data_IF_976708351363
#
_entry.id   IF_976708351363
#
_cell.length_a   1.000
_cell.length_b   1.000
_cell.length_c   1.000
_cell.angle_alpha   90.00
_cell.angle_beta   90.00
_cell.angle_gamma   90.00
#
_symmetry.space_group_name_H-M   'P 1'
#
loop_
_entity.id
_entity.type
_entity.pdbx_description
1 polymer ?
#
# COMPACT_ATOMS: atom_id res chain seq x y z
N UNK A 1 53.89 44.50 12.16
CA UNK A 1 52.97 43.02 12.58
C UNK A 1 52.11 42.64 11.45
N UNK A 2 51.30 43.38 10.32
CA UNK A 2 50.62 42.42 9.17
C UNK A 2 50.94 41.29 8.64
N UNK A 3 52.60 41.21 8.28
CA UNK A 3 53.17 40.46 7.41
C UNK A 3 53.22 38.71 8.48
N UNK A 4 53.28 38.72 10.24
CA UNK A 4 53.25 37.74 10.40
C UNK A 4 52.07 36.96 10.71
N UNK A 5 50.53 37.76 10.76
CA UNK A 5 49.18 37.27 10.60
C UNK A 5 49.33 35.95 9.78
N UNK A 6 49.62 36.67 8.77
CA UNK A 6 49.48 35.77 7.63
C UNK A 6 50.11 34.25 7.18
N UNK A 7 51.52 34.04 7.34
CA UNK A 7 52.08 32.98 7.88
C UNK A 7 51.58 32.24 8.87
N UNK A 8 51.09 32.61 9.61
CA UNK A 8 50.25 32.60 10.75
C UNK A 8 48.42 31.24 9.86
N UNK A 9 47.87 31.98 9.48
CA UNK A 9 46.98 31.34 8.76
C UNK A 9 47.69 30.47 7.65
N UNK A 10 48.39 30.49 7.07
CA UNK A 10 49.39 29.78 6.24
C UNK A 10 49.47 28.15 6.51
N UNK A 11 50.59 27.89 7.95
CA UNK A 11 50.42 27.23 8.62
C UNK A 11 49.26 26.09 8.86
N UNK A 12 47.99 26.90 9.54
CA UNK A 12 46.91 26.28 9.97
C UNK A 12 46.22 25.82 8.91
N UNK A 13 45.83 26.06 7.26
CA UNK A 13 45.80 25.71 6.80
C UNK A 13 46.57 24.46 5.83
N UNK A 14 47.32 24.73 6.02
CA UNK A 14 48.43 23.36 5.69
C UNK A 14 48.09 22.57 6.57
N UNK A 15 48.38 22.44 7.79
CA UNK A 15 48.04 21.52 8.85
C UNK A 15 46.57 20.89 8.72
N UNK A 16 45.68 21.76 8.23
CA UNK A 16 44.20 21.14 8.49
C UNK A 16 44.38 19.89 7.12
N UNK A 17 45.08 20.69 5.79
CA UNK A 17 44.60 20.36 4.60
C UNK A 17 46.02 18.45 4.66
N UNK A 18 46.45 18.45 5.58
CA UNK A 18 47.33 17.43 6.30
C UNK A 18 46.42 16.17 7.01
N UNK A 19 46.18 16.80 7.77
CA UNK A 19 44.51 16.30 8.95
C UNK A 19 43.98 15.58 7.94
N UNK A 20 43.39 16.67 6.89
CA UNK A 20 42.03 15.97 5.76
C UNK A 20 42.97 14.82 5.03
N UNK A 21 43.87 14.77 4.38
CA UNK A 21 44.94 13.65 3.40
C UNK A 21 44.60 12.71 4.75
N UNK A 22 45.55 12.62 5.87
CA UNK A 22 45.48 11.59 6.69
C UNK A 22 44.49 10.65 7.03
N UNK A 23 43.62 11.34 7.20
CA UNK A 23 42.22 10.92 7.42
C UNK A 23 41.35 9.68 6.28
N UNK A 24 42.23 10.55 5.02
CA UNK A 24 41.28 9.86 4.03
C UNK A 24 42.07 9.25 3.46
N UNK A 25 42.33 8.21 3.64
CA UNK A 25 42.86 7.01 3.54
C UNK A 25 42.21 6.04 2.99
N UNK A 26 41.78 5.70 1.47
CA UNK A 26 40.69 4.47 1.40
C UNK A 26 41.24 3.35 2.36
N UNK A 27 40.16 2.90 2.59
CA UNK A 27 39.94 1.50 3.36
C UNK A 27 40.68 0.79 2.29
N UNK A 28 41.35 -0.22 2.77
CA UNK A 28 41.98 -1.16 1.35
C UNK A 28 40.78 -2.08 1.20
N UNK A 29 40.44 -1.96 -0.09
CA UNK A 29 39.31 -2.88 -0.69
C UNK A 29 39.66 -4.44 -0.26
N UNK A 30 39.16 -5.32 0.67
CA UNK A 30 39.14 -6.59 1.60
C UNK A 30 38.76 -7.12 0.09
N UNK A 31 39.30 -7.56 -1.28
CA UNK A 31 38.62 -8.92 -1.75
C UNK A 31 37.88 -10.07 -0.83
N UNK A 32 36.49 -9.79 -1.65
CA UNK A 32 35.74 -11.21 -0.63
C UNK A 32 36.20 -12.12 -1.15
N UNK A 33 36.99 -12.65 0.03
CA UNK A 33 38.08 -14.17 0.25
C UNK A 33 36.51 -15.09 0.60
N UNK A 34 36.46 -15.94 -1.26
CA UNK A 34 35.12 -16.89 -1.13
C UNK A 34 35.78 -18.07 -0.24
N UNK A 35 35.40 -18.36 0.93
CA UNK A 35 35.47 -19.24 1.72
C UNK A 35 34.54 -20.33 1.23
N UNK A 36 34.89 -20.87 0.54
CA UNK A 36 33.90 -22.48 0.31
C UNK A 36 32.82 -23.09 1.42
N UNK A 37 31.35 -22.61 1.22
CA UNK A 37 30.64 -23.12 2.01
C UNK A 37 30.36 -24.51 2.04
N UNK A 38 31.94 -25.22 2.59
CA UNK A 38 31.63 -26.62 2.88
C UNK A 38 30.45 -27.48 3.19
N UNK A 39 29.11 -27.95 2.69
CA UNK A 39 28.05 -28.33 2.46
C UNK A 39 27.90 -29.14 4.04
N UNK A 40 28.85 -29.11 5.15
CA UNK A 40 28.82 -30.30 6.26
C UNK A 40 28.40 -29.47 7.36
N UNK A 41 27.32 -29.24 7.20
CA UNK A 41 25.83 -28.72 8.04
C UNK A 41 25.70 -30.02 9.19
N UNK A 42 26.61 -30.30 9.65
CA UNK A 42 27.11 -31.74 10.87
C UNK A 42 25.39 -32.16 11.26
N UNK A 43 24.63 -32.94 10.77
CA UNK A 43 23.18 -33.10 10.95
C UNK A 43 22.98 -33.65 12.46
N UNK A 44 22.65 -32.92 14.08
CA UNK A 44 23.77 -33.36 14.81
C UNK A 44 22.60 -33.24 16.05
N UNK A 45 21.32 -32.45 15.70
CA UNK A 45 20.26 -31.86 16.48
C UNK A 45 18.98 -31.81 15.93
N UNK A 46 18.77 -32.70 15.11
CA UNK A 46 17.16 -33.31 14.34
C UNK A 46 16.69 -33.51 15.88
N UNK A 47 15.68 -32.80 16.19
CA UNK A 47 14.99 -33.37 17.50
C UNK A 47 13.58 -33.87 16.73
N UNK A 48 13.28 -34.47 17.98
CA UNK A 48 12.23 -35.84 17.32
C UNK A 48 10.94 -35.25 16.83
N UNK A 49 11.24 -34.77 16.15
CA UNK A 49 9.33 -34.30 14.70
C UNK A 49 9.40 -35.77 13.96
N UNK A 50 9.80 -36.56 13.93
CA UNK A 50 9.82 -37.78 12.98
C UNK A 50 8.80 -38.54 13.12
N UNK A 51 7.95 -38.56 14.08
CA UNK A 51 6.51 -39.32 14.63
C UNK A 51 5.27 -38.32 14.75
N UNK A 52 5.07 -37.29 13.98
CA UNK A 52 4.10 -36.15 13.88
C UNK A 52 3.96 -36.09 12.28
N UNK A 53 2.32 -36.03 12.36
CA UNK A 53 1.95 -36.19 10.63
C UNK A 53 2.64 -34.90 9.69
N UNK A 54 2.85 -35.00 8.75
CA UNK A 54 3.56 -34.51 7.40
C UNK A 54 2.65 -32.79 7.55
N UNK A 55 3.88 -31.91 8.35
CA UNK A 55 3.74 -30.66 8.79
C UNK A 55 3.96 -29.79 7.59
N UNK A 56 2.91 -28.92 7.12
CA UNK A 56 3.32 -28.03 5.88
C UNK A 56 3.57 -26.59 6.51
N UNK A 57 4.93 -26.29 5.83
CA UNK A 57 5.41 -24.99 5.84
C UNK A 57 5.05 -23.83 5.20
N UNK A 58 4.21 -23.00 5.58
CA UNK A 58 3.85 -22.34 4.57
C UNK A 58 4.92 -21.24 4.29
N UNK A 59 5.43 -20.59 5.41
CA UNK A 59 6.77 -19.44 4.83
C UNK A 59 7.95 -19.35 5.76
N UNK A 60 8.61 -19.28 5.71
CA UNK A 60 10.36 -18.82 6.55
C UNK A 60 10.98 -17.75 6.69
N UNK A 61 11.10 -16.97 7.27
CA UNK A 61 11.95 -15.90 7.55
C UNK A 61 13.42 -16.17 8.92
N UNK A 62 14.32 -15.33 8.37
CA UNK A 62 15.84 -15.56 9.37
C UNK A 62 15.84 -13.91 10.11
N UNK A 63 15.45 -14.19 11.39
CA UNK A 63 15.47 -12.46 12.34
C UNK A 63 17.50 -13.29 12.80
N UNK A 64 17.63 -11.74 12.48
CA UNK A 64 18.99 -11.89 13.14
C UNK A 64 19.25 -10.68 14.64
N UNK A 65 20.33 -11.09 15.48
CA UNK A 65 20.40 -10.80 16.39
C UNK A 65 21.90 -10.31 16.51
N UNK A 66 22.38 -9.97 17.72
CA UNK A 66 23.96 -9.38 18.07
C UNK A 66 24.38 -10.50 17.70
N UNK A 67 24.76 -11.40 17.87
CA UNK A 67 26.11 -12.33 17.61
C UNK A 67 25.34 -13.99 16.99
N UNK A 68 23.78 -14.02 16.49
CA UNK A 68 23.19 -15.20 15.93
C UNK A 68 22.23 -14.95 15.40
N UNK A 69 21.32 -15.98 14.35
CA UNK A 69 20.29 -15.84 13.85
C UNK A 69 19.45 -16.75 14.56
N UNK A 70 18.18 -16.57 14.16
CA UNK A 70 16.92 -17.65 13.93
C UNK A 70 16.11 -17.96 12.91
N UNK A 71 15.62 -19.17 12.87
CA UNK A 71 15.20 -19.17 11.68
C UNK A 71 13.47 -19.84 12.30
N UNK A 72 12.80 -18.77 11.74
CA UNK A 72 11.59 -19.12 12.24
C UNK A 72 11.03 -19.40 10.64
N UNK A 73 9.50 -20.17 11.33
CA UNK A 73 8.85 -21.60 9.89
C UNK A 73 7.64 -20.76 10.09
N UNK A 74 6.48 -20.38 9.84
CA UNK A 74 4.83 -20.69 9.76
C UNK A 74 4.55 -22.12 9.07
N UNK A 75 4.43 -22.79 10.31
CA UNK A 75 3.46 -23.95 10.05
C UNK A 75 2.10 -24.53 10.30
N UNK A 76 1.52 -25.85 9.25
CA UNK A 76 0.35 -26.14 10.16
C UNK A 76 0.10 -27.38 10.03
N UNK A 77 -0.34 -28.36 10.82
CA UNK A 77 -0.38 -29.45 10.91
C UNK A 77 -1.54 -30.52 10.20
N UNK A 78 -3.01 -29.11 9.67
CA UNK A 78 -4.20 -29.39 9.46
C UNK A 78 -4.23 -28.36 8.42
N UNK A 79 -3.37 -27.89 7.31
CA UNK A 79 -3.50 -27.01 6.75
C UNK A 79 -4.36 -27.93 5.31
N UNK A 80 -5.28 -27.28 5.12
CA UNK A 80 -6.44 -27.63 3.69
C UNK A 80 -6.46 -26.18 3.14
N UNK A 81 -5.63 -27.35 1.89
CA UNK A 81 -5.70 -26.00 0.53
C UNK A 81 -7.52 -26.16 0.09
N UNK A 82 -8.49 -25.02 -0.81
CA UNK A 82 -9.09 -24.89 -1.89
C UNK A 82 -9.22 -23.86 -2.79
N UNK A 83 -9.76 -24.05 -3.53
CA UNK A 83 -10.00 -22.84 -4.34
C UNK A 83 -11.45 -21.77 -4.15
N UNK A 84 -10.81 -20.56 -4.31
CA UNK A 84 -12.05 -19.38 -3.72
C UNK A 84 -13.26 -19.72 -4.99
N UNK A 85 -14.72 -19.97 -4.70
CA UNK A 85 -15.51 -19.97 -5.72
C UNK A 85 -15.79 -18.77 -6.24
N UNK A 86 -16.38 -18.61 -7.22
CA UNK A 86 -17.51 -16.90 -7.99
C UNK A 86 -18.39 -16.91 -6.93
N UNK A 87 -19.02 -15.97 -6.38
CA UNK A 87 -18.43 -14.35 -6.71
C UNK A 87 -16.77 -14.35 -5.79
N UNK A 88 -15.65 -13.91 -5.96
CA UNK A 88 -14.35 -13.80 -5.52
C UNK A 88 -14.77 -12.38 -4.06
N UNK A 89 -14.11 -12.28 -3.65
CA UNK A 89 -13.66 -11.24 -2.41
C UNK A 89 -12.48 -10.46 -2.45
N UNK A 90 -12.37 -9.34 -1.63
CA UNK A 90 -11.49 -8.05 -2.19
C UNK A 90 -9.93 -8.85 -1.89
N UNK A 91 -9.90 -9.47 -1.20
CA UNK A 91 -8.70 -10.00 -0.69
C UNK A 91 -8.71 -11.61 -0.88
N UNK A 92 -9.30 -12.44 -1.95
CA UNK A 92 -9.40 -13.62 -2.65
C UNK A 92 -10.14 -13.12 -3.69
N UNK A 93 -9.74 -12.85 -5.01
CA UNK A 93 -10.25 -13.28 -5.81
C UNK A 93 -10.78 -14.93 -6.89
N UNK A 94 -11.51 -14.72 -7.35
CA UNK A 94 -12.68 -15.91 -7.70
C UNK A 94 -11.39 -16.57 -8.60
N UNK A 95 -11.06 -17.76 -8.54
CA UNK A 95 -9.88 -19.27 -8.75
C UNK A 95 -8.48 -19.26 -7.68
N UNK A 96 -8.68 -17.90 -6.93
CA UNK A 96 -7.46 -18.06 -5.48
C UNK A 96 -7.52 -18.99 -5.09
N UNK A 97 -6.29 -19.68 -4.98
CA UNK A 97 -5.79 -20.76 -4.11
C UNK A 97 -5.78 -20.29 -2.43
N UNK A 98 -6.57 -20.91 -1.42
CA UNK A 98 -6.94 -20.72 -0.18
C UNK A 98 -5.93 -21.81 0.48
N UNK A 99 -5.19 -21.43 1.97
CA UNK A 99 -4.71 -22.26 2.82
C UNK A 99 -5.26 -21.79 3.95
N UNK A 100 -6.02 -22.90 4.77
CA UNK A 100 -6.51 -22.42 5.98
C UNK A 100 -6.51 -23.34 6.97
N UNK A 101 -6.35 -23.30 8.44
CA UNK A 101 -5.84 -24.42 9.52
C UNK A 101 -5.30 -23.57 10.54
N UNK A 102 -5.15 -24.58 11.32
CA UNK A 102 -4.01 -24.04 12.97
C UNK A 102 -2.67 -23.83 12.63
N UNK A 103 -2.42 -22.19 12.94
CA UNK A 103 -0.89 -22.16 12.51
C UNK A 103 -0.23 -21.90 13.61
N UNK A 104 0.85 -22.23 13.41
CA UNK A 104 1.84 -22.20 14.54
C UNK A 104 3.49 -21.20 14.01
N UNK A 105 4.29 -20.55 14.83
CA UNK A 105 5.28 -19.86 14.40
C UNK A 105 6.35 -21.05 15.33
N UNK A 106 7.42 -21.53 14.53
CA UNK A 106 8.38 -22.24 15.30
C UNK A 106 9.63 -21.77 14.70
N UNK A 107 10.56 -21.88 15.60
CA UNK A 107 11.92 -21.20 15.93
C UNK A 107 12.76 -22.77 15.33
N UNK A 108 14.17 -22.37 15.10
CA UNK A 108 14.92 -23.68 15.05
C UNK A 108 15.54 -24.04 16.55
N UNK A 109 15.46 -22.63 17.43
CA UNK A 109 15.97 -23.01 18.76
C UNK A 109 15.07 -23.95 19.64
N UNK A 110 13.64 -24.37 18.87
CA UNK A 110 12.64 -24.75 20.07
C UNK A 110 11.52 -24.42 20.26
N UNK A 111 11.91 -22.69 20.04
CA UNK A 111 9.91 -22.13 20.23
C UNK A 111 9.15 -22.57 19.06
N UNK A 112 7.77 -21.98 20.14
CA UNK A 112 6.99 -22.41 19.52
C UNK A 112 6.41 -20.92 19.86
N UNK A 113 5.36 -20.89 19.00
CA UNK A 113 4.08 -19.87 19.20
C UNK A 113 3.02 -20.02 18.85
N UNK A 114 1.35 -20.41 18.76
CA UNK A 114 0.35 -20.83 18.56
C UNK A 114 -0.48 -19.34 18.00
N UNK A 115 -0.55 -19.52 16.74
CA UNK A 115 -1.41 -18.60 16.35
C UNK A 115 -3.36 -18.70 16.44
N UNK A 116 -3.66 -19.77 16.35
CA UNK A 116 -5.23 -20.45 16.22
C UNK A 116 -5.28 -20.81 14.98
N UNK A 117 -6.33 -20.64 14.46
CA UNK A 117 -7.02 -20.94 12.83
C UNK A 117 -6.60 -19.47 11.86
N UNK A 118 -6.45 -19.87 11.16
CA UNK A 118 -5.89 -18.28 10.45
C UNK A 118 -6.44 -19.17 8.85
N UNK A 119 -6.21 -17.97 7.65
CA UNK A 119 -6.87 -18.17 6.26
C UNK A 119 -5.25 -17.48 5.54
N UNK A 120 -5.26 -17.76 4.33
CA UNK A 120 -4.53 -17.14 3.72
C UNK A 120 -4.76 -17.31 2.10
N UNK A 121 -4.39 -16.24 1.23
CA UNK A 121 -4.78 -16.40 -0.08
C UNK A 121 -3.36 -16.23 -0.87
N UNK A 122 -3.63 -16.93 -1.46
CA UNK A 122 -2.32 -17.04 -2.40
C UNK A 122 -2.08 -16.10 -3.89
N UNK A 123 -0.55 -14.98 -3.32
CA UNK A 123 -0.24 -14.32 -4.14
C UNK A 123 -1.54 -12.85 -3.83
N UNK A 124 -1.78 -12.79 -3.05
CA UNK A 124 -2.34 -11.62 -2.44
C UNK A 124 -1.46 -11.27 -1.26
N UNK A 125 -1.78 -9.56 -0.24
CA UNK A 125 -1.11 -9.57 0.20
C UNK A 125 -1.24 -10.34 2.01
N UNK A 126 -1.95 -11.62 1.57
CA UNK A 126 -2.05 -12.16 2.95
C UNK A 126 -1.87 -13.90 2.28
N UNK A 127 -0.86 -13.66 1.84
CA UNK A 127 -0.33 -15.25 1.24
C UNK A 127 0.10 -16.03 2.37
N UNK A 128 0.55 -15.20 3.24
CA UNK A 128 1.08 -16.35 4.38
C UNK A 128 2.85 -16.21 3.95
N UNK A 129 2.97 -15.08 3.56
CA UNK A 129 4.99 -14.98 3.74
C UNK A 129 4.85 -13.39 4.63
N UNK A 130 6.16 -14.30 5.12
CA UNK A 130 6.80 -13.51 6.65
C UNK A 130 7.81 -13.11 6.71
N UNK A 131 7.45 -11.47 6.26
CA UNK A 131 8.57 -10.29 6.10
C UNK A 131 8.98 -9.72 6.75
N UNK A 132 10.17 -9.79 6.72
CA UNK A 132 11.31 -8.95 8.05
C UNK A 132 11.86 -7.73 7.81
N UNK A 133 11.02 -6.96 9.03
CA UNK A 133 11.78 -5.76 8.83
C UNK A 133 12.66 -5.43 10.18
N UNK A 134 13.53 -4.56 10.38
CA UNK A 134 14.03 -3.79 11.41
C UNK A 134 13.52 -2.26 11.55
N UNK A 135 12.45 -2.61 12.92
CA UNK A 135 11.91 -1.14 12.81
C UNK A 135 12.37 -0.78 14.46
N UNK A 136 13.50 -1.17 15.14
CA UNK A 136 14.05 -0.54 16.35
C UNK A 136 15.47 0.46 15.40
N UNK A 137 14.69 1.74 15.76
CA UNK A 137 15.60 2.99 15.33
C UNK A 137 17.27 2.51 16.07
N UNK A 138 16.89 2.10 17.51
CA UNK A 138 18.34 2.15 18.53
C UNK A 138 18.55 0.79 18.30
N UNK A 139 18.45 -0.03 17.64
CA UNK A 139 18.72 -1.40 17.96
C UNK A 139 18.82 -2.23 16.60
N UNK A 140 19.72 -3.33 16.91
CA UNK A 140 19.76 -4.79 16.26
C UNK A 140 18.69 -5.43 16.34
N UNK A 141 16.99 -5.16 15.75
CA UNK A 141 16.08 -6.08 15.99
C UNK A 141 14.80 -5.74 15.02
N UNK A 142 15.27 -7.34 14.12
CA UNK A 142 14.25 -7.89 13.17
C UNK A 142 12.65 -8.09 13.79
N UNK A 143 11.68 -7.52 12.98
CA UNK A 143 10.58 -7.96 13.40
C UNK A 143 9.74 -8.77 12.39
N UNK A 144 8.83 -9.91 12.15
CA UNK A 144 8.24 -10.61 11.70
C UNK A 144 6.65 -9.86 11.54
N UNK A 145 6.52 -9.27 10.36
CA UNK A 145 5.41 -8.89 10.27
C UNK A 145 4.14 -9.71 9.30
N UNK A 146 3.37 -10.08 9.88
CA UNK A 146 2.46 -11.10 9.14
C UNK A 146 0.84 -10.10 8.77
N UNK A 147 0.29 -10.48 7.51
CA UNK A 147 -0.77 -10.32 7.52
C UNK A 147 -2.04 -11.47 7.63
N UNK A 148 -3.42 -10.88 7.74
CA UNK A 148 -4.74 -11.39 7.38
C UNK A 148 -5.42 -10.67 6.97
N UNK A 149 -6.37 -11.25 6.13
CA UNK A 149 -7.59 -11.12 5.89
C UNK A 149 -8.36 -10.12 7.00
N UNK A 150 -8.91 -8.90 6.47
CA UNK A 150 -9.87 -8.74 7.74
C UNK A 150 -11.09 -7.98 6.68
N UNK A 151 -11.26 -7.35 6.24
CA UNK A 151 -12.09 -6.65 4.93
C UNK A 151 -12.09 -6.39 3.38
N UNK A 152 -13.09 -6.06 2.68
CA UNK A 152 -12.58 -4.80 1.44
C UNK A 152 -11.68 -3.46 1.76
N UNK A 153 -11.82 -3.41 2.97
CA UNK A 153 -11.05 -1.72 3.47
C UNK A 153 -9.83 -2.35 3.94
N UNK A 154 -9.04 -3.47 4.01
CA UNK A 154 -7.77 -4.06 4.96
C UNK A 154 -7.25 -4.78 5.40
N UNK A 155 -6.35 -5.10 5.97
CA UNK A 155 -5.42 -6.45 5.94
C UNK A 155 -5.65 -6.29 7.71
N UNK A 156 -5.66 -7.19 8.90
CA UNK A 156 -4.96 -7.16 10.33
C UNK A 156 -3.64 -7.17 9.95
N UNK A 157 -3.04 -6.37 10.28
CA UNK A 157 -0.87 -6.94 10.39
C UNK A 157 -0.89 -6.94 12.00
N UNK A 158 0.25 -8.02 11.81
CA UNK A 158 0.59 -8.36 13.22
C UNK A 158 1.93 -8.61 13.27
N UNK A 159 2.49 -8.05 14.48
CA UNK A 159 3.84 -8.19 14.65
C UNK A 159 4.60 -8.92 15.53
N UNK A 160 5.44 -9.48 14.90
CA UNK A 160 6.73 -11.03 16.05
C UNK A 160 7.68 -10.54 15.58
N UNK A 161 7.90 -11.43 16.78
CA UNK A 161 9.93 -11.32 16.91
C UNK A 161 10.17 -12.07 17.68
N UNK A 162 11.42 -12.12 18.49
CA UNK A 162 12.28 -13.36 19.40
C UNK A 162 12.77 -12.60 20.15
N UNK A 163 12.77 -13.11 21.36
CA UNK A 163 13.19 -12.60 22.68
C UNK A 163 14.08 -13.51 23.05
N UNK A 164 15.80 -12.94 22.37
CA UNK A 164 17.06 -13.97 22.49
C UNK A 164 17.24 -14.32 23.85
N UNK A 165 17.09 -13.64 25.11
CA UNK A 165 17.23 -13.91 26.46
C UNK A 165 16.01 -15.18 26.78
N UNK A 166 14.87 -15.24 26.35
CA UNK A 166 13.79 -15.97 27.15
C UNK A 166 13.94 -17.07 26.20
N UNK A 167 14.41 -17.05 24.97
CA UNK A 167 14.59 -17.81 23.53
C UNK A 167 13.29 -17.95 23.00
N UNK A 168 11.94 -17.00 23.04
CA UNK A 168 11.07 -17.35 22.87
C UNK A 168 10.95 -16.56 21.58
N UNK A 169 9.71 -16.91 20.59
CA UNK A 169 8.82 -16.15 19.89
C UNK A 169 7.96 -15.81 20.60
N UNK A 170 7.87 -13.96 20.07
CA UNK A 170 6.55 -12.96 20.91
C UNK A 170 6.09 -12.58 19.88
N UNK A 171 4.81 -12.12 20.07
CA UNK A 171 4.08 -10.61 19.69
C UNK A 171 4.50 -9.33 19.56
N UNK A 172 4.11 -8.63 19.77
CA UNK A 172 4.09 -7.49 20.07
C UNK A 172 2.73 -6.32 19.86
N UNK A 173 2.32 -5.63 20.50
CA UNK A 173 1.24 -4.95 21.03
C UNK A 173 1.03 -3.57 20.49
N UNK A 174 0.29 -3.34 19.59
CA UNK A 174 -0.27 -1.61 19.53
C UNK A 174 -0.82 -1.21 20.60
N UNK A 175 -0.28 -0.14 20.56
CA UNK A 175 -0.76 0.80 21.80
C UNK A 175 -1.22 2.38 21.79
N UNK A 176 -2.37 2.64 21.07
CA UNK A 176 -2.73 3.78 20.24
C UNK A 176 -2.76 5.06 21.48
N UNK A 177 -3.11 6.10 20.34
CA UNK A 177 -2.63 7.14 21.67
C UNK A 177 -3.54 7.74 22.97
N UNK A 178 -4.48 6.88 22.76
CA UNK A 178 -5.62 7.06 23.97
C UNK A 178 -5.12 5.92 24.90
N UNK A 179 -4.24 4.93 24.81
CA UNK A 179 -3.96 4.07 26.18
C UNK A 179 -4.80 2.35 25.90
N UNK A 180 -5.45 2.53 24.12
CA UNK A 180 -6.07 1.39 23.95
C UNK A 180 -5.06 0.00 23.25
N UNK A 181 -4.66 -0.68 24.02
CA UNK A 181 -3.92 -1.92 23.27
C UNK A 181 -4.43 -3.05 22.28
N UNK A 182 -4.09 -2.86 21.32
CA UNK A 182 -4.35 -4.02 20.21
C UNK A 182 -3.14 -5.05 19.99
N UNK A 183 -3.45 -5.95 19.42
CA UNK A 183 -2.41 -7.45 19.52
C UNK A 183 -1.87 -7.36 17.76
N UNK A 184 -2.97 -6.19 16.81
CA UNK A 184 -3.02 -5.95 15.22
C UNK A 184 -2.95 -4.60 15.67
N UNK A 185 -2.92 -4.18 14.19
CA UNK A 185 -3.52 -3.04 13.52
C UNK A 185 -4.43 -3.19 12.35
N UNK A 186 -5.27 -2.52 11.89
CA UNK A 186 -5.80 -2.48 10.75
C UNK A 186 -5.40 -1.73 9.75
N UNK A 187 -5.03 -1.74 8.59
CA UNK A 187 -4.71 -1.30 7.48
C UNK A 187 -4.46 -1.91 6.06
N UNK A 188 -4.13 -1.08 4.86
CA UNK A 188 -4.42 -1.31 3.24
C UNK A 188 -2.73 -1.75 3.27
N UNK A 189 -1.57 -1.05 3.78
CA UNK A 189 -0.42 -1.43 3.56
C UNK A 189 0.64 -0.68 4.69
N UNK A 190 1.91 -0.64 4.50
CA UNK A 190 2.56 -0.23 5.58
C UNK A 190 3.97 0.33 4.80
N UNK A 191 4.90 1.46 5.58
CA UNK A 191 5.79 1.56 4.60
C UNK A 191 7.25 1.87 6.15
N UNK A 192 8.40 1.21 5.82
CA UNK A 192 9.42 1.50 7.33
C UNK A 192 10.24 3.14 6.85
N UNK A 193 9.88 4.34 7.40
CA UNK A 193 10.60 5.35 7.78
C UNK A 193 11.37 5.76 7.69
N UNK A 194 12.48 6.96 7.57
CA UNK A 194 13.77 7.22 7.29
C UNK A 194 14.13 6.87 9.05
N UNK A 195 13.64 6.79 10.15
CA UNK A 195 13.79 6.59 11.53
C UNK A 195 13.65 5.39 11.62
N UNK A 196 13.24 4.18 11.19
CA UNK A 196 13.13 2.86 11.42
C UNK A 196 11.30 2.38 11.40
N UNK A 197 10.37 3.57 11.90
CA UNK A 197 9.70 3.46 12.52
C UNK A 197 8.56 3.33 11.82
N UNK A 198 7.65 2.01 12.19
CA UNK A 198 6.43 1.89 11.07
C UNK A 198 5.68 2.74 11.05
N UNK A 199 5.14 2.94 9.53
CA UNK A 199 4.12 4.00 9.10
C UNK A 199 2.98 2.81 8.36
N UNK A 200 1.67 2.86 9.06
CA UNK A 200 0.34 1.95 8.69
C UNK A 200 -0.59 3.17 8.13
N UNK A 201 -1.02 2.49 7.03
CA UNK A 201 -2.09 3.44 6.16
C UNK A 201 -4.18 2.73 6.06
N UNK A 202 -4.64 3.43 6.90
CA UNK A 202 -5.86 2.93 7.16
C UNK A 202 -7.06 3.59 6.49
N UNK A 203 -8.12 3.06 5.94
CA UNK A 203 -9.25 3.88 5.51
C UNK A 203 -10.18 3.89 6.60
N UNK A 204 -10.68 5.29 7.01
CA UNK A 204 -11.84 4.77 8.23
C UNK A 204 -12.62 5.77 7.70
N UNK A 205 -13.87 4.33 7.49
CA UNK A 205 -15.31 5.27 7.35
C UNK A 205 -16.28 6.21 7.77
N UNK A 206 -15.89 6.06 9.41
CA UNK A 206 -16.19 7.17 10.30
C UNK A 206 -16.13 8.39 9.81
N UNK A 207 -14.64 8.93 9.40
CA UNK A 207 -14.17 10.40 8.69
C UNK A 207 -14.34 10.27 7.57
N UNK A 208 -14.71 9.66 6.68
CA UNK A 208 -14.68 9.53 5.32
C UNK A 208 -13.25 9.79 4.43
N UNK A 209 -11.79 9.16 5.38
CA UNK A 209 -10.57 9.42 4.74
C UNK A 209 -9.77 8.39 5.37
N UNK A 210 -8.25 8.58 4.41
CA UNK A 210 -7.42 7.73 5.36
C UNK A 210 -6.87 8.24 5.87
N UNK A 211 -6.49 7.52 6.93
CA UNK A 211 -5.72 7.57 8.62
C UNK A 211 -4.39 7.57 8.55
N UNK A 212 -3.02 7.97 9.03
CA UNK A 212 -1.50 7.26 8.93
C UNK A 212 -1.46 7.39 10.41
N UNK A 213 -1.08 6.73 11.00
CA UNK A 213 0.08 6.23 12.26
C UNK A 213 1.29 5.53 12.15
N UNK A 214 1.97 6.83 12.75
CA UNK A 214 2.90 6.48 13.17
C UNK A 214 3.75 5.74 13.98
N UNK A 215 4.26 4.18 14.16
CA UNK A 215 4.28 3.57 15.42
C UNK A 215 5.80 3.01 16.08
N UNK A 216 6.34 3.43 16.95
CA UNK A 216 7.53 3.54 17.29
C UNK A 216 7.54 2.49 18.28
N UNK A 217 8.58 1.48 17.99
CA UNK A 217 8.39 0.40 18.99
C UNK A 217 9.44 0.64 20.42
N UNK A 218 8.65 0.65 21.15
CA UNK A 218 9.04 1.03 23.27
C UNK A 218 9.46 0.01 23.63
N UNK A 219 11.16 -0.24 23.54
CA UNK A 219 11.87 -1.33 24.07
C UNK A 219 11.06 -1.50 25.41
N UNK A 220 10.91 -0.69 26.66
CA UNK A 220 11.02 -0.67 27.85
C UNK A 220 9.24 -1.29 28.13
N UNK A 221 7.83 -1.03 27.07
CA UNK A 221 6.75 -1.52 27.23
C UNK A 221 6.73 -2.70 26.32
N UNK A 222 7.98 -3.45 25.69
CA UNK A 222 7.88 -4.37 24.59
C UNK A 222 6.46 -4.46 23.61
N UNK A 223 6.15 -3.24 23.15
CA UNK A 223 5.04 -2.54 22.12
C UNK A 223 5.84 -1.77 20.99
N UNK A 224 4.43 -1.48 20.21
CA UNK A 224 4.45 -0.71 19.34
C UNK A 224 3.70 0.56 19.37
N UNK A 225 4.05 1.76 19.79
CA UNK A 225 3.31 2.71 20.66
C UNK A 225 3.32 3.75 19.49
N UNK A 226 1.73 4.77 19.64
CA UNK A 226 1.55 5.47 18.25
C UNK A 226 1.94 7.38 18.88
N UNK A 227 3.03 7.22 17.92
CA UNK A 227 4.01 8.51 18.46
C UNK A 227 3.24 9.31 17.96
N UNK A 228 2.97 9.61 16.15
CA UNK A 228 2.06 10.26 15.21
C UNK A 228 0.76 10.06 14.97
N UNK A 229 -0.53 10.40 15.20
CA UNK A 229 -1.42 10.26 14.75
C UNK A 229 -1.28 11.24 13.70
N UNK A 230 -1.08 10.93 12.30
CA UNK A 230 -1.41 11.92 11.29
C UNK A 230 -2.24 11.92 10.69
N UNK A 231 -3.55 12.28 11.03
CA UNK A 231 -4.90 12.69 10.27
C UNK A 231 -4.47 13.43 8.60
N UNK A 232 -4.20 12.17 7.52
CA UNK A 232 -3.65 12.35 6.47
C UNK A 232 -2.04 12.28 6.72
N UNK A 233 -1.30 13.84 6.96
CA UNK A 233 -1.36 15.09 6.60
C UNK A 233 -2.36 15.85 7.07
N UNK A 234 -2.33 16.44 7.57
CA UNK A 234 -3.70 17.83 7.88
C UNK A 234 -3.26 19.19 6.69
N UNK A 235 -2.25 18.47 5.86
CA UNK A 235 -2.22 19.80 4.84
C UNK A 235 -3.52 19.84 3.84
N UNK A 236 -4.61 20.85 5.24
CA UNK A 236 -6.08 20.97 4.94
C UNK A 236 -5.72 22.35 4.17
N UNK A 237 -4.27 22.75 4.36
CA UNK A 237 -3.90 23.40 3.44
C UNK A 237 -2.93 22.55 2.18
N UNK A 238 -3.83 22.28 1.54
CA UNK A 238 -3.86 21.30 0.60
C UNK A 238 -4.91 20.59 0.04
N UNK A 239 -5.88 19.95 1.03
CA UNK A 239 -6.75 19.32 0.44
C UNK A 239 -7.62 20.54 0.18
N UNK A 240 -8.41 20.14 -0.95
CA UNK A 240 -9.80 21.22 -1.74
C UNK A 240 -10.99 20.34 -1.81
N UNK A 241 -12.35 21.51 -2.00
CA UNK A 241 -13.53 20.88 -1.85
C UNK A 241 -13.75 21.22 -3.60
N UNK A 242 -14.74 20.56 -4.09
CA UNK A 242 -15.48 20.60 -5.64
C UNK A 242 -16.95 20.60 -4.99
N UNK A 243 -17.57 21.65 -5.12
CA UNK A 243 -18.98 21.60 -5.24
C UNK A 243 -19.58 21.78 -6.56
N UNK A 244 -20.68 20.62 -7.02
CA UNK A 244 -21.05 20.78 -8.85
C UNK A 244 -21.92 22.66 -8.13
N UNK A 245 -22.48 23.00 -9.96
CA UNK A 245 -23.24 23.75 -10.22
C UNK A 245 -24.59 23.99 -9.57
N UNK A 246 -25.35 22.78 -9.07
CA UNK A 246 -26.44 22.58 -8.69
C UNK A 246 -26.25 22.78 -6.68
N UNK A 247 -25.13 22.59 -5.88
CA UNK A 247 -24.74 22.35 -5.16
C UNK A 247 -25.43 21.37 -4.13
N UNK A 248 -25.58 19.89 -5.30
CA UNK A 248 -26.28 18.55 -4.62
C UNK A 248 -25.30 17.37 -4.54
N UNK A 249 -24.09 17.91 -5.11
CA UNK A 249 -23.16 17.12 -5.13
C UNK A 249 -21.66 17.96 -4.87
N UNK A 250 -20.63 16.84 -3.44
CA UNK A 250 -19.74 17.80 -3.08
C UNK A 250 -18.56 16.34 -3.07
N UNK A 251 -17.33 16.73 -3.14
CA UNK A 251 -16.28 16.15 -2.96
C UNK A 251 -15.13 16.69 -2.54
N UNK A 252 -13.95 16.28 -2.32
CA UNK A 252 -12.62 16.79 -1.14
C UNK A 252 -11.73 16.26 -1.88
N UNK A 253 -10.62 16.58 -2.64
CA UNK A 253 -9.20 16.12 -2.74
C UNK A 253 -8.33 16.54 -2.77
N UNK A 254 -7.06 15.82 -2.55
CA UNK A 254 -6.01 16.18 -1.89
C UNK A 254 -4.87 16.90 -2.90
N UNK A 255 -3.82 17.67 -3.27
CA UNK A 255 -3.19 18.33 -3.27
C UNK A 255 -2.36 17.56 -4.88
N UNK A 256 -2.17 16.53 -5.04
CA UNK A 256 -1.66 15.07 -5.80
C UNK A 256 -3.06 14.94 -6.82
N UNK A 257 -3.72 16.00 -6.76
CA UNK A 257 -4.90 16.35 -8.01
C UNK A 257 -5.18 17.89 -8.03
N UNK A 258 -6.09 17.86 -9.05
CA UNK A 258 -6.53 19.45 -9.74
C UNK A 258 -7.14 19.39 -10.77
N UNK A 259 -8.72 20.26 -10.42
CA UNK A 259 -8.95 20.32 -11.55
C UNK A 259 -8.94 20.32 -13.03
N UNK A 260 -9.79 20.51 -13.91
CA UNK A 260 -9.68 20.91 -15.58
C UNK A 260 -9.33 22.13 -15.29
N UNK A 261 -10.17 22.99 -14.33
CA UNK A 261 -10.51 24.23 -14.37
C UNK A 261 -9.40 25.08 -13.41
N UNK A 262 -8.51 24.21 -12.93
CA UNK A 262 -7.40 24.68 -12.39
C UNK A 262 -6.07 24.36 -12.90
N UNK A 263 -5.77 24.18 -13.98
CA UNK A 263 -4.76 24.01 -14.72
C UNK A 263 -4.93 24.53 -16.42
N UNK A 264 -3.49 24.89 -16.36
CA UNK A 264 -3.44 25.77 -18.08
C UNK A 264 -3.56 24.63 -18.84
N UNK A 265 -3.92 24.61 -19.88
CA UNK A 265 -3.79 23.78 -21.15
C UNK A 265 -2.68 22.65 -21.34
N UNK A 266 -1.47 23.66 -20.92
CA UNK A 266 0.03 23.03 -20.88
C UNK A 266 0.66 21.88 -20.10
N UNK A 267 -0.62 21.90 -18.58
CA UNK A 267 -0.74 21.63 -17.42
C UNK A 267 -1.23 20.18 -17.08
N UNK A 268 -2.71 20.34 -18.37
CA UNK A 268 -3.06 18.97 -17.80
C UNK A 268 -2.97 18.05 -18.77
N UNK A 269 -2.84 16.36 -17.47
CA UNK A 269 -1.72 15.08 -18.16
C UNK A 269 -2.86 14.86 -19.14
N UNK A 270 -1.95 14.97 -20.27
CA UNK A 270 -1.96 14.31 -21.87
C UNK A 270 -2.27 12.81 -22.08
N UNK A 271 -3.29 12.01 -22.28
CA UNK A 271 -3.27 10.75 -22.85
C UNK A 271 -4.24 11.20 -24.03
N UNK A 272 -3.86 9.97 -24.74
CA UNK A 272 -5.04 9.92 -26.18
C UNK A 272 -6.57 8.70 -25.44
N UNK A 273 -6.25 8.42 -24.61
CA UNK A 273 -7.69 7.88 -24.55
C UNK A 273 -8.49 7.87 -23.08
N UNK A 274 -7.52 9.40 -22.73
CA UNK A 274 -9.10 10.27 -21.04
C UNK A 274 -9.04 11.31 -22.41
N UNK A 275 -10.17 11.22 -22.13
CA UNK A 275 -10.94 13.09 -22.43
C UNK A 275 -12.23 12.73 -21.53
N UNK A 276 -11.78 14.04 -21.22
CA UNK A 276 -12.54 14.68 -20.00
C UNK A 276 -12.94 16.11 -20.58
N UNK A 277 -14.36 16.59 -21.16
CA UNK A 277 -14.44 17.75 -21.70
C UNK A 277 -15.74 18.51 -21.15
N UNK A 278 -15.41 19.49 -19.98
CA UNK A 278 -16.41 20.04 -19.07
C UNK A 278 -16.56 21.85 -19.57
N UNK A 279 -16.38 21.98 -21.37
CA UNK A 279 -16.82 23.31 -21.74
C UNK A 279 -18.07 23.27 -22.42
N UNK A 280 -19.30 24.70 -22.17
CA UNK A 280 -20.42 24.97 -22.09
C UNK A 280 -20.46 24.35 -23.62
N UNK A 281 -19.69 24.30 -24.85
CA UNK A 281 -20.07 23.78 -26.40
C UNK A 281 -20.26 22.47 -26.06
N UNK A 282 -19.34 21.29 -25.22
CA UNK A 282 -19.71 19.52 -25.38
C UNK A 282 -21.09 19.70 -25.65
N UNK A 283 -21.10 18.51 -26.31
CA UNK A 283 -22.34 18.10 -26.65
C UNK A 283 -22.93 17.08 -25.65
N UNK A 284 -24.53 18.05 -25.33
CA UNK A 284 -25.79 17.38 -24.06
C UNK A 284 -25.19 15.50 -24.06
N UNK A 285 -25.24 15.21 -22.49
CA UNK A 285 -24.39 14.02 -22.02
C UNK A 285 -23.62 13.73 -22.54
N UNK A 286 -22.88 14.52 -23.34
CA UNK A 286 -21.00 14.33 -23.20
C UNK A 286 -20.29 15.52 -22.05
N UNK A 287 -21.08 16.50 -22.00
CA UNK A 287 -20.36 16.95 -20.58
C UNK A 287 -20.03 16.78 -19.59
N UNK A 288 -18.60 17.07 -18.67
CA UNK A 288 -18.46 16.32 -17.92
C UNK A 288 -19.01 17.85 -16.57
N UNK A 289 -19.42 17.62 -15.74
CA UNK A 289 -19.83 18.65 -14.44
C UNK A 289 -18.41 18.65 -13.67
N UNK A 290 -17.55 18.08 -13.35
CA UNK A 290 -16.38 17.23 -12.77
C UNK A 290 -15.33 17.02 -13.78
N UNK A 291 -14.35 17.33 -13.75
CA UNK A 291 -13.25 16.79 -14.29
C UNK A 291 -11.89 16.62 -13.36
N UNK A 292 -10.92 15.81 -12.25
CA UNK A 292 -10.15 15.99 -11.51
C UNK A 292 -9.05 14.73 -12.38
N UNK A 293 -7.83 15.68 -12.45
CA UNK A 293 -6.55 15.15 -12.73
C UNK A 293 -6.16 14.42 -11.87
N UNK A 294 -5.42 13.26 -11.71
CA UNK A 294 -4.03 13.38 -10.55
C UNK A 294 -2.68 13.90 -11.41
N UNK A 295 -2.24 14.94 -10.35
CA UNK A 295 -0.99 15.64 -10.63
C UNK A 295 -0.11 15.30 -9.81
N UNK A 296 0.08 14.17 -8.71
CA UNK A 296 1.29 13.85 -8.18
C UNK A 296 2.55 13.34 -8.91
N UNK A 297 3.91 13.04 -8.43
CA UNK A 297 4.43 12.09 -8.84
C UNK A 297 5.08 10.97 -9.16
N UNK A 298 4.28 10.41 -8.61
CA UNK A 298 4.35 8.65 -8.80
C UNK A 298 3.94 8.22 -10.20
N UNK A 299 5.25 7.95 -10.88
CA UNK A 299 4.79 7.35 -12.33
C UNK A 299 5.44 6.22 -12.46
N UNK A 300 5.20 5.46 -13.62
CA UNK A 300 5.41 4.12 -14.01
C UNK A 300 5.68 4.22 -16.16
N UNK A 301 6.82 3.15 -16.60
CA UNK A 301 6.83 3.16 -17.99
C UNK A 301 5.54 3.01 -18.50
N UNK A 302 5.12 3.87 -19.17
CA UNK A 302 4.21 4.08 -20.31
C UNK A 302 3.33 4.87 -19.33
N UNK A 303 2.98 5.26 -18.12
CA UNK A 303 1.64 5.74 -17.24
C UNK A 303 1.50 7.04 -18.41
N UNK A 304 0.63 7.79 -18.70
CA UNK A 304 0.05 8.65 -19.36
C UNK A 304 -0.87 9.53 -18.24
N UNK A 305 -1.45 9.64 -17.58
CA UNK A 305 -2.68 9.88 -17.41
C UNK A 305 -3.56 9.41 -15.86
N UNK A 306 -3.76 9.85 -14.85
CA UNK A 306 -5.11 9.24 -14.42
C UNK A 306 -6.21 10.20 -14.01
N UNK A 307 -7.45 9.98 -14.41
CA UNK A 307 -8.54 11.41 -13.72
C UNK A 307 -9.75 10.63 -13.32
N UNK A 308 -10.82 11.46 -12.56
CA UNK A 308 -12.12 11.19 -12.26
C UNK A 308 -13.13 12.13 -13.18
N UNK A 309 -13.46 11.36 -13.70
CA UNK A 309 -14.93 12.66 -14.69
C UNK A 309 -16.17 12.00 -13.87
N UNK A 310 -16.83 13.24 -13.60
CA UNK A 310 -17.84 13.27 -12.64
C UNK A 310 -19.31 13.21 -14.16
N UNK A 311 -19.89 13.15 -14.77
CA UNK A 311 -20.94 13.48 -15.30
C UNK A 311 -22.63 13.36 -14.87
N UNK A 312 -23.57 14.65 -14.82
CA UNK A 312 -25.34 13.89 -14.52
C UNK A 312 -25.61 13.92 -16.03
N UNK A 313 -27.32 12.91 -15.64
CA UNK A 313 -27.59 12.90 -16.76
C UNK A 313 -29.04 12.75 -15.90
N UNK A 314 -30.46 13.26 -16.52
CA UNK A 314 -31.61 12.99 -15.89
C UNK A 314 -32.16 12.01 -16.13
N UNK A 315 -32.09 10.76 -16.44
CA UNK A 315 -32.23 9.65 -16.85
C UNK A 315 -32.36 8.70 -16.19
N UNK A 316 -33.38 8.01 -15.09
CA UNK A 316 -33.21 6.88 -14.05
C UNK A 316 -32.66 5.76 -14.57
N UNK A 317 -32.75 5.78 -16.31
CA UNK A 317 -32.19 3.62 -16.96
C UNK A 317 -30.37 4.35 -16.78
N UNK A 318 -30.03 5.40 -17.08
CA UNK A 318 -28.47 5.76 -17.30
C UNK A 318 -27.30 5.17 -16.10
N UNK A 319 -28.13 5.03 -14.75
CA UNK A 319 -27.43 4.85 -14.12
C UNK A 319 -27.76 3.06 -13.81
N UNK A 320 -28.73 2.50 -14.03
CA UNK A 320 -29.14 0.97 -13.60
C UNK A 320 -28.76 0.08 -14.90
N UNK A 321 -28.11 0.48 -15.74
CA UNK A 321 -27.91 -0.87 -17.35
C UNK A 321 -26.73 -0.21 -18.04
N UNK A 322 -25.31 -1.06 -17.78
CA UNK A 322 -24.22 -0.68 -18.59
C UNK A 322 -24.85 -0.31 -20.22
N UNK A 323 -25.20 0.74 -20.60
CA UNK A 323 -24.99 0.76 -21.97
C UNK A 323 -23.74 0.01 -22.85
N UNK A 324 -23.00 0.21 -22.28
CA UNK A 324 -21.53 -0.41 -23.13
C UNK A 324 -21.59 -1.92 -23.18
N UNK A 325 -21.70 -2.48 -24.56
CA UNK A 325 -21.88 -4.10 -24.77
C UNK A 325 -20.41 -4.55 -25.94
N UNK A 326 -19.50 -4.83 -25.25
CA UNK A 326 -18.50 -5.24 -25.38
C UNK A 326 -17.32 -6.80 -25.23
N UNK A 327 -16.96 -7.14 -25.49
CA UNK A 327 -15.75 -8.47 -24.55
C UNK A 327 -15.22 -8.05 -23.97
N UNK A 328 -15.04 -8.81 -22.50
CA UNK A 328 -14.68 -8.30 -21.50
C UNK A 328 -15.46 -7.12 -20.48
N UNK A 329 -16.53 -6.94 -20.77
CA UNK A 329 -17.54 -6.02 -19.72
C UNK A 329 -17.38 -6.66 -18.44
N UNK A 330 -17.57 -6.20 -16.94
CA UNK A 330 -17.82 -7.05 -16.29
C UNK A 330 -19.75 -6.76 -15.81
N UNK A 331 -20.23 -7.61 -15.28
CA UNK A 331 -21.52 -7.82 -14.71
C UNK A 331 -21.35 -6.53 -13.85
N UNK A 332 -22.37 -5.66 -13.77
CA UNK A 332 -23.39 -4.70 -12.86
C UNK A 332 -22.94 -4.83 -11.62
N UNK A 333 -22.02 -4.70 -10.63
CA UNK A 333 -22.31 -5.06 -9.17
C UNK A 333 -22.95 -4.07 -8.44
N UNK A 334 -22.44 -3.72 -7.20
CA UNK A 334 -23.83 -2.45 -6.35
C UNK A 334 -22.38 -2.86 -5.49
N UNK A 335 -21.98 -1.90 -4.94
CA UNK A 335 -21.99 -1.34 -4.02
C UNK A 335 -22.15 -0.12 -2.99
N UNK A 336 -21.85 -0.20 -1.70
CA UNK A 336 -22.37 0.74 -0.80
C UNK A 336 -21.18 1.95 -0.24
N UNK A 337 -21.55 3.47 -0.38
CA UNK A 337 -20.58 4.07 -0.22
C UNK A 337 -21.24 5.34 0.60
N UNK A 338 -20.55 5.36 1.27
CA UNK A 338 -21.59 7.16 2.03
C UNK A 338 -22.96 7.05 2.23
N UNK A 339 -23.24 5.46 2.88
CA UNK A 339 -24.75 5.20 2.81
C UNK A 339 -25.60 5.13 1.49
N UNK A 340 -24.99 5.40 -0.14
CA UNK A 340 -25.45 5.49 -0.93
C UNK A 340 -25.27 3.93 -1.90
N UNK A 341 -25.98 3.71 -2.56
CA UNK A 341 -25.85 2.40 -3.16
C UNK A 341 -25.36 3.24 -4.65
N UNK A 342 -24.48 2.33 -4.99
CA UNK A 342 -23.98 2.72 -6.46
C UNK A 342 -24.16 1.54 -7.24
N UNK A 343 -23.80 1.05 -8.20
CA UNK A 343 -24.25 0.55 -9.37
C UNK A 343 -22.68 0.75 -10.16
N UNK A 344 -21.68 -0.48 -9.95
CA UNK A 344 -20.34 -0.37 -10.29
C UNK A 344 -20.01 -1.51 -11.62
N UNK A 345 -19.12 -0.79 -12.63
CA UNK A 345 -18.32 -1.83 -13.28
C UNK A 345 -17.08 -1.41 -13.77
N UNK A 346 -16.47 -2.39 -14.73
CA UNK A 346 -15.53 -2.89 -14.76
C UNK A 346 -15.42 -2.88 -16.22
N UNK A 347 -14.35 -1.50 -17.04
CA UNK A 347 -14.03 -1.81 -18.62
C UNK A 347 -12.73 -1.29 -18.94
N UNK A 348 -12.68 -1.38 -19.83
CA UNK A 348 -11.36 -0.77 -20.46
C UNK A 348 -11.30 -0.71 -22.19
N UNK A 349 -10.35 -0.03 -22.76
CA UNK A 349 -10.39 0.44 -24.06
C UNK A 349 -8.88 0.18 -24.51
N UNK A 350 -8.18 -0.14 -26.18
CA UNK A 350 -7.13 0.01 -26.72
C UNK A 350 -7.31 0.02 -28.11
N UNK A 351 -6.36 1.44 -28.18
CA UNK A 351 -6.61 2.53 -29.54
C UNK A 351 -5.17 2.93 -29.94
N UNK A 352 -4.64 2.51 -31.66
CA UNK A 352 -3.34 3.19 -31.75
C UNK A 352 -2.60 2.89 -30.14
N UNK A 353 -2.10 1.93 -29.98
CA UNK A 353 -0.70 1.67 -28.61
C UNK A 353 -0.75 2.10 -27.74
N UNK A 354 -2.28 2.73 -27.20
CA UNK A 354 -2.10 3.53 -25.70
C UNK A 354 -3.62 2.75 -25.32
N UNK A 355 -3.96 2.58 -23.74
CA UNK A 355 -4.82 1.67 -23.09
C UNK A 355 -5.23 2.66 -22.19
N UNK A 356 -7.19 2.33 -21.76
CA UNK A 356 -7.59 2.91 -20.77
C UNK A 356 -7.98 1.48 -20.04
N UNK A 357 -7.82 1.84 -18.66
CA UNK A 357 -8.98 0.81 -17.76
C UNK A 357 -9.57 2.05 -17.22
N UNK A 358 -10.61 1.48 -16.76
CA UNK A 358 -12.16 2.49 -16.09
C UNK A 358 -13.21 1.48 -14.94
N UNK A 359 -13.02 2.34 -13.92
CA UNK A 359 -14.05 2.15 -12.73
C UNK A 359 -15.06 3.01 -12.94
N UNK A 360 -16.37 2.52 -13.04
CA UNK A 360 -17.47 2.92 -13.22
C UNK A 360 -18.43 3.12 -11.71
N UNK A 361 -18.52 4.36 -11.44
CA UNK A 361 -19.66 4.35 -10.16
C UNK A 361 -20.93 5.06 -10.60
N UNK A 362 -22.07 4.46 -10.21
CA UNK A 362 -23.35 5.45 -10.95
C UNK A 362 -24.21 5.17 -9.91
N UNK A 363 -24.97 6.19 -9.26
CA UNK A 363 -25.66 6.79 -8.01
C UNK A 363 -27.16 7.35 -9.12
N UNK A 364 -28.51 6.94 -8.55
CA UNK A 364 -29.79 8.04 -9.02
C UNK A 364 -29.75 8.73 -7.60
N UNK A 365 -30.15 10.16 -7.58
CA UNK A 365 -29.95 10.88 -6.48
C UNK A 365 -30.79 11.96 -7.18
N UNK A 366 -31.84 12.21 -5.87
CA UNK A 366 -32.75 13.76 -6.46
C UNK A 366 -33.09 14.12 -7.55
N UNK A 367 -33.67 13.04 -8.58
CA UNK A 367 -34.03 13.31 -9.63
C UNK A 367 -32.81 12.77 -10.98
N UNK A 368 -31.95 13.09 -10.61
CA UNK A 368 -30.76 13.03 -11.45
C UNK A 368 -29.97 11.27 -11.31
N UNK A 369 -29.06 11.13 -12.77
CA UNK A 369 -28.15 10.19 -12.22
C UNK A 369 -26.57 10.48 -12.45
N UNK A 370 -25.63 10.33 -11.73
CA UNK A 370 -24.29 10.75 -11.10
C UNK A 370 -24.23 9.43 -11.87
N UNK A 371 -22.86 9.86 -12.81
CA UNK A 371 -21.78 8.50 -13.13
C UNK A 371 -20.38 9.72 -12.76
N UNK A 372 -19.53 8.49 -12.42
CA UNK A 372 -18.31 8.88 -11.69
C UNK A 372 -17.39 7.68 -12.29
N UNK A 373 -16.56 8.67 -13.46
CA UNK A 373 -15.82 7.21 -13.77
C UNK A 373 -14.06 7.84 -13.22
N UNK A 374 -13.81 6.69 -12.58
CA UNK A 374 -12.28 6.57 -12.63
C UNK A 374 -11.27 5.90 -13.30
N UNK A 375 -10.37 6.78 -14.23
CA UNK A 375 -9.86 6.23 -15.14
C UNK A 375 -7.86 6.14 -15.20
N UNK A 376 -7.20 5.22 -15.66
CA UNK A 376 -5.97 4.95 -16.02
C UNK A 376 -5.68 5.23 -16.91
N UNK A 377 -4.69 5.61 -17.80
CA UNK A 377 -3.98 5.35 -19.12
C UNK A 377 -2.64 5.50 -19.28
N UNK A 378 -2.31 4.79 -20.21
CA UNK A 378 -1.10 4.06 -20.20
C UNK A 378 -0.73 3.57 -22.20
N UNK A 379 0.38 4.14 -22.49
CA UNK A 379 0.94 4.01 -23.68
C UNK A 379 2.15 3.23 -23.67
N UNK A 380 1.91 1.89 -24.95
CA UNK A 380 2.67 1.02 -25.11
C UNK A 380 4.02 0.43 -25.65
N UNK A 381 3.32 1.93 -26.35
CA UNK A 381 4.80 2.24 -27.64
C UNK A 381 5.75 2.77 -26.92
N UNK A 382 5.62 3.66 -26.39
CA UNK A 382 6.78 4.62 -25.41
C UNK A 382 7.66 3.74 -24.49
N UNK A 383 7.08 2.53 -24.09
CA UNK A 383 7.78 1.96 -22.72
C UNK A 383 8.25 0.70 -23.72
N UNK A 384 7.45 -0.23 -24.17
CA UNK A 384 7.61 -1.32 -24.95
C UNK A 384 6.98 -2.30 -24.11
N UNK A 385 6.43 -2.05 -23.13
CA UNK A 385 5.46 -3.01 -21.56
C UNK A 385 4.09 -2.48 -21.35
N UNK A 386 3.39 -3.04 -21.07
CA UNK A 386 2.07 -2.91 -20.42
C UNK A 386 2.44 -2.44 -18.72
N UNK A 387 1.18 -1.31 -18.68
CA UNK A 387 0.92 -0.87 -17.25
C UNK A 387 1.64 -2.16 -16.18
N UNK A 388 2.28 -1.73 -14.78
CA UNK A 388 2.48 -2.49 -14.03
C UNK A 388 1.13 -2.60 -13.33
N UNK A 389 0.56 -3.98 -12.64
CA UNK A 389 -0.74 -4.32 -12.09
C UNK A 389 -0.62 -3.39 -11.05
N UNK A 390 0.56 -3.94 -10.06
CA UNK A 390 1.00 -2.58 -9.09
C UNK A 390 0.36 -1.49 -8.77
N UNK A 391 1.10 -0.34 -9.93
CA UNK A 391 0.66 0.77 -10.37
C UNK A 391 -0.40 0.91 -10.82
N UNK A 392 -1.10 0.24 -11.67
CA UNK A 392 -2.47 0.60 -11.83
C UNK A 392 -3.89 0.58 -10.55
N UNK A 393 -3.20 -0.28 -9.53
CA UNK A 393 -4.24 -0.42 -8.37
C UNK A 393 -3.64 0.42 -7.39
N UNK A 394 -2.61 1.15 -7.20
CA UNK A 394 -2.04 2.25 -6.57
C UNK A 394 -2.35 3.55 -6.84
N UNK A 395 -2.95 3.72 -8.71
CA UNK A 395 -3.64 4.71 -9.22
C UNK A 395 -4.82 4.83 -8.85
N UNK A 396 -5.90 3.37 -9.23
CA UNK A 396 -6.81 3.56 -8.65
C UNK A 396 -7.14 3.44 -7.33
N UNK A 397 -6.45 3.14 -6.46
CA UNK A 397 -6.54 3.48 -4.74
C UNK A 397 -6.62 5.08 -4.57
N UNK A 398 -5.67 5.51 -5.21
CA UNK A 398 -5.64 7.15 -5.08
C UNK A 398 -7.04 8.00 -5.25
N UNK A 399 -7.74 7.15 -6.86
CA UNK A 399 -8.80 7.58 -7.23
C UNK A 399 -9.97 7.19 -6.28
N UNK A 400 -10.30 6.31 -6.17
CA UNK A 400 -11.13 5.74 -4.93
C UNK A 400 -11.32 6.08 -3.56
N UNK A 401 -10.16 6.62 -3.57
CA UNK A 401 -9.87 7.60 -2.02
C UNK A 401 -10.72 8.93 -2.00
N UNK A 402 -10.37 9.91 -3.74
CA UNK A 402 -11.69 10.83 -3.37
C UNK A 402 -12.91 10.12 -3.92
N UNK A 403 -13.66 9.87 -4.45
CA UNK A 403 -14.78 8.70 -4.70
C UNK A 403 -15.39 8.38 -3.08
N UNK A 404 -14.63 8.08 -2.07
CA UNK A 404 -15.07 7.92 -1.06
C UNK A 404 -15.45 9.37 0.12
N UNK A 405 -14.91 10.31 -0.63
CA UNK A 405 -15.34 11.59 0.14
C UNK A 405 -16.85 11.96 -1.11
N UNK A 406 -16.79 11.45 -1.84
CA UNK A 406 -18.61 12.04 -2.83
C UNK A 406 -19.63 12.08 -1.53
N UNK A 407 -20.42 12.60 -1.50
CA UNK A 407 -21.35 13.01 -0.59
C UNK A 407 -22.29 14.21 -1.29
N UNK A 408 -23.72 13.93 -0.81
CA UNK A 408 -24.86 14.24 -1.53
C UNK A 408 -25.17 15.35 -0.41
N UNK A 409 -25.88 16.54 -0.96
CA UNK A 409 -27.09 17.80 -0.08
C UNK A 409 -28.31 17.37 -0.21
N UNK A 410 -28.89 17.83 0.81
CA UNK A 410 -30.50 17.66 1.11
C UNK A 410 -31.15 18.98 0.40
#
# INVERSE_FOLDING_TARGET
MKKIFWIGVGVVVVIMSLVFYYFRKPEATVEPTVVPINNEIKASKQVNLLSQPPVNVLSSALLFGPDQYVAVNLLSSDQKTSIKPEPGYCGAPAGTEIYSGNYVLTANSGAVLDLGTLQFAKGTASDGKLVVEQLDPNGYKDFIIMYQYASCNGTFMYVYGYDWARKKIVQYNFISKNGQSSRDVFTRGYKKSQKGNLITSAYDNSVGRTIISEWVFDSTRGAFVENSFSTAENNTTGIKTFTDSSSVLTFSYPSDFALSTELNTDKTPGSYSISCDTTPNAVVGRRAEACLWYVGGETSPGFEAANIEVRVTPTAADCKTTNEQGPGIAKTETKLINGLTFYYDRYGDASAGHRLASRQYRTYYYGNCYSITLNVGWNVFESGKELSAEFSELMFSKLESVLSSFSFGQ
#
